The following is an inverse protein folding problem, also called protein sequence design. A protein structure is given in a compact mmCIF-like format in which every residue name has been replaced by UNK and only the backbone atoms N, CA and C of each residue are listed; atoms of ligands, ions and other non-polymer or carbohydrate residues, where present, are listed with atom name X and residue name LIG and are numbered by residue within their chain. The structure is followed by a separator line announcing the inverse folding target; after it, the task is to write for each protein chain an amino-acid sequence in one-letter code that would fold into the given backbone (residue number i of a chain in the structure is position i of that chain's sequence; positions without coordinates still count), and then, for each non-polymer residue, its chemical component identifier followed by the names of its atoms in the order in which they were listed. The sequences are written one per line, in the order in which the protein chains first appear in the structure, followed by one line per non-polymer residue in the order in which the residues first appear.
data_IF_500721644112
#
_entry.id   IF_500721644112
#
_cell.length_a   1.000
_cell.length_b   1.000
_cell.length_c   1.000
_cell.angle_alpha   90.00
_cell.angle_beta   90.00
_cell.angle_gamma   90.00
#
_symmetry.space_group_name_H-M   'P 1'
#
loop_
_entity.id
_entity.type
_entity.pdbx_description
1 polymer ?
#
# COMPACT_ATOMS: atom_id res chain seq x y z
N UNK A 1 -0.95 2.98 15.79
CA UNK A 1 -0.64 3.45 14.69
C UNK A 1 0.66 3.21 14.38
N UNK A 2 1.02 2.92 13.03
CA UNK A 2 2.43 2.52 12.58
C UNK A 2 3.25 3.53 11.75
N UNK A 3 4.80 3.71 12.08
CA UNK A 3 5.25 4.85 11.42
C UNK A 3 5.72 4.32 10.11
N UNK A 4 5.01 5.46 9.43
CA UNK A 4 5.42 5.16 7.74
C UNK A 4 7.05 5.61 7.70
N UNK A 5 7.58 5.79 7.76
CA UNK A 5 9.27 5.82 8.14
C UNK A 5 10.07 4.79 8.61
N UNK A 6 9.44 3.61 9.35
CA UNK A 6 9.79 2.41 9.68
C UNK A 6 9.15 1.56 8.51
N UNK A 7 7.98 1.75 7.98
CA UNK A 7 7.06 0.68 6.43
C UNK A 7 8.84 1.47 5.17
N UNK A 8 9.09 2.74 5.10
CA UNK A 8 9.96 3.16 4.14
C UNK A 8 11.16 2.32 4.12
N UNK A 9 11.65 2.27 5.45
CA UNK A 9 12.82 1.57 5.70
C UNK A 9 12.74 -0.21 5.43
N UNK A 10 12.10 -0.85 4.99
CA UNK A 10 11.95 -1.84 4.80
C UNK A 10 11.18 -2.49 3.42
N UNK A 11 11.92 -3.61 2.74
CA UNK A 11 11.50 -4.05 1.80
C UNK A 11 9.79 -4.27 1.68
N UNK A 12 8.89 -4.35 0.73
CA UNK A 12 8.01 -4.31 0.84
C UNK A 12 7.45 -5.90 1.29
N UNK A 13 7.65 -7.29 1.41
CA UNK A 13 7.90 -8.18 2.13
C UNK A 13 8.44 -8.27 3.68
N UNK A 14 8.80 -7.11 3.87
CA UNK A 14 9.39 -7.30 4.99
C UNK A 14 8.03 -6.01 5.70
N UNK A 15 7.40 -5.07 5.45
CA UNK A 15 6.63 -3.98 5.33
C UNK A 15 5.36 -5.15 6.04
N UNK A 16 5.04 -5.74 4.96
CA UNK A 16 3.63 -6.57 5.29
C UNK A 16 4.08 -7.15 6.28
N UNK A 17 4.55 -8.08 6.18
CA UNK A 17 4.99 -9.38 7.49
C UNK A 17 5.21 -8.28 8.68
N UNK A 18 5.66 -7.16 9.24
CA UNK A 18 5.48 -5.63 10.21
C UNK A 18 3.89 -5.47 10.42
N UNK A 19 3.46 -5.22 9.04
CA UNK A 19 1.95 -4.56 9.66
C UNK A 19 1.09 -6.47 10.16
N UNK A 20 1.17 -7.30 9.51
CA UNK A 20 0.24 -8.37 10.01
C UNK A 20 0.88 -8.93 11.28
N UNK A 21 2.04 -8.67 11.80
CA UNK A 21 2.54 -9.10 13.27
C UNK A 21 1.74 -7.78 14.12
N UNK A 22 1.48 -6.70 13.53
CA UNK A 22 0.91 -5.45 14.24
C UNK A 22 -0.53 -5.34 14.23
N UNK A 23 -1.17 -6.51 13.77
CA UNK A 23 -2.38 -6.70 13.84
C UNK A 23 -3.30 -5.76 12.56
N UNK A 24 -2.91 -5.43 11.85
CA UNK A 24 -3.22 -4.49 10.21
C UNK A 24 -3.60 -6.19 9.64
N UNK A 25 -4.69 -5.90 8.83
CA UNK A 25 -5.29 -6.73 7.57
C UNK A 25 -5.37 -5.95 6.47
N UNK A 26 -5.17 -6.48 5.39
CA UNK A 26 -4.71 -6.24 4.09
C UNK A 26 -5.98 -6.51 3.73
N UNK A 27 -7.06 -5.07 3.36
CA UNK A 27 -8.36 -4.98 2.50
C UNK A 27 -7.92 -4.83 0.72
N UNK A 28 -8.94 -4.21 0.09
CA UNK A 28 -9.32 -4.81 -1.16
C UNK A 28 -8.00 -3.47 -1.47
N UNK A 29 -7.34 -3.70 -2.32
CA UNK A 29 -6.77 -3.19 -3.64
C UNK A 29 -6.91 -1.70 -3.95
N UNK A 30 -7.10 -0.72 -3.95
CA UNK A 30 -7.54 0.18 -4.90
C UNK A 30 -7.09 0.71 -6.29
N UNK A 31 -7.59 -0.09 -7.25
CA UNK A 31 -6.93 0.58 -8.61
C UNK A 31 -7.88 1.73 -9.49
N UNK A 32 -6.42 2.53 -9.97
CA UNK A 32 -6.77 3.98 -10.45
C UNK A 32 -6.01 4.37 -11.30
N UNK A 33 -6.90 5.10 -12.87
CA UNK A 33 -6.64 5.09 -13.82
C UNK A 33 -5.52 6.25 -13.65
N UNK A 34 -4.28 6.53 -13.91
CA UNK A 34 -3.34 8.18 -13.90
C UNK A 34 -3.66 8.66 -15.76
N UNK A 35 -3.32 10.14 -15.87
CA UNK A 35 -2.81 10.57 -17.07
C UNK A 35 -1.11 10.66 -16.46
N UNK A 36 -0.85 10.86 -15.97
CA UNK A 36 1.26 11.06 -15.43
C UNK A 36 1.37 9.60 -15.22
N UNK A 37 0.86 8.61 -15.56
CA UNK A 37 1.91 7.01 -14.75
C UNK A 37 0.67 6.09 -14.97
N UNK A 38 -0.48 6.32 -16.15
CA UNK A 38 -1.15 5.02 -16.39
C UNK A 38 -1.84 4.37 -15.52
N UNK A 39 -2.01 3.68 -14.30
CA UNK A 39 -2.25 3.38 -13.51
C UNK A 39 -1.46 3.32 -12.20
N UNK A 40 -2.39 3.79 -10.94
CA UNK A 40 -1.82 4.00 -9.82
C UNK A 40 -2.66 2.85 -9.19
N UNK A 41 -1.88 2.23 -8.01
CA UNK A 41 -2.34 0.78 -7.34
C UNK A 41 -1.86 1.12 -6.12
N UNK A 42 -3.36 0.78 -4.90
CA UNK A 42 -2.94 1.06 -3.68
C UNK A 42 -3.09 -0.36 -3.09
N UNK A 43 -2.56 -0.88 -2.30
CA UNK A 43 -2.33 -2.02 -1.46
C UNK A 43 -3.00 -1.34 0.03
N UNK A 44 -3.99 -1.91 0.75
CA UNK A 44 -4.17 -0.97 1.89
C UNK A 44 -4.47 -1.62 2.78
N UNK A 45 -3.64 -1.47 4.25
CA UNK A 45 -3.96 -2.26 5.00
C UNK A 45 -4.57 -1.36 6.27
N UNK A 46 -5.50 -2.06 6.82
CA UNK A 46 -6.68 -1.39 8.00
C UNK A 46 -6.27 -2.21 9.59
N UNK A 47 -6.16 -1.53 10.71
CA UNK A 47 -5.93 -1.72 11.91
C UNK A 47 -7.42 -1.43 12.52
N UNK A 48 -7.85 -2.31 12.75
CA UNK A 48 -8.78 -2.42 13.56
C UNK A 48 -9.12 -2.20 15.03
N UNK A 49 -9.69 -1.56 15.77
CA UNK A 49 -10.50 -1.64 17.57
C UNK A 49 -11.17 -2.79 17.91
N UNK A 50 -11.12 -3.60 19.10
CA UNK A 50 -11.91 -4.91 19.33
C UNK A 50 -13.54 -4.57 18.94
N UNK A 51 -14.03 -3.67 18.36
CA UNK A 51 -15.09 -2.84 18.38
C UNK A 51 -15.29 -3.01 16.58
N UNK A 52 -14.24 -3.22 15.87
CA UNK A 52 -14.36 -3.11 14.23
C UNK A 52 -14.37 -1.73 13.77
N UNK A 53 -14.04 -0.82 14.92
CA UNK A 53 -13.85 0.52 14.57
C UNK A 53 -12.13 0.28 13.79
N UNK A 54 -12.39 1.26 12.41
CA UNK A 54 -10.72 1.73 12.26
C UNK A 54 -10.24 2.45 12.98
N UNK A 55 -8.71 2.01 13.20
CA UNK A 55 -7.97 2.46 14.50
C UNK A 55 -6.53 3.41 13.48
N UNK A 56 -6.04 2.96 12.20
CA UNK A 56 -5.27 3.17 11.74
C UNK A 56 -5.64 2.52 10.38
N UNK A 57 -5.11 3.49 9.33
CA UNK A 57 -4.78 2.72 7.69
C UNK A 57 -3.59 3.57 6.93
N UNK A 58 -3.01 2.69 6.31
CA UNK A 58 -2.38 2.65 5.45
C UNK A 58 -2.13 1.87 4.05
N UNK A 59 -1.36 2.46 3.08
CA UNK A 59 -1.37 2.34 2.14
C UNK A 59 -0.12 2.40 1.14
N UNK A 60 -0.05 0.98 0.68
CA UNK A 60 1.33 0.66 -0.26
C UNK A 60 0.77 1.44 -1.49
N UNK A 61 1.88 2.08 -2.00
CA UNK A 61 1.00 2.84 -3.32
C UNK A 61 2.55 2.65 -4.35
N UNK A 62 1.93 2.14 -5.57
CA UNK A 62 2.95 1.74 -6.98
C UNK A 62 2.54 3.00 -8.12
N UNK A 63 3.13 3.44 -8.44
CA UNK A 63 2.87 4.49 -9.46
C UNK A 63 3.43 3.82 -10.93
N UNK A 64 2.20 3.44 -11.99
CA UNK A 64 3.12 2.55 -12.87
C UNK A 64 2.66 2.50 -14.35
N UNK A 65 3.33 2.69 -15.08
CA UNK A 65 3.37 2.75 -16.46
C UNK A 65 3.09 1.28 -16.95
N UNK A 66 2.12 1.03 -18.17
CA UNK A 66 2.22 -0.11 -18.97
C UNK A 66 2.46 -0.04 -20.07
N UNK A 67 3.77 -0.69 -20.81
CA UNK A 67 4.74 -0.98 -21.46
C UNK A 67 3.78 -2.02 -23.04
N UNK A 68 4.24 -1.73 -23.82
CA UNK A 68 3.82 -2.12 -25.31
C UNK A 68 3.03 -3.55 -25.55
N UNK A 69 3.85 -4.22 -24.41
CA UNK A 69 2.88 -6.11 -24.15
C UNK A 69 2.17 -5.63 -23.35
N UNK A 70 2.27 -4.95 -22.42
CA UNK A 70 0.86 -4.61 -21.52
C UNK A 70 1.43 -4.79 -19.95
N UNK A 71 2.23 -4.85 -20.10
CA UNK A 71 3.31 -5.08 -18.75
C UNK A 71 2.89 -3.78 -17.75
N UNK A 72 3.05 -4.34 -16.19
CA UNK A 72 2.88 -3.04 -15.46
C UNK A 72 4.62 -2.93 -14.60
N UNK A 73 5.05 -1.87 -15.01
CA UNK A 73 6.24 -1.55 -14.13
C UNK A 73 6.34 -0.81 -13.38
N UNK A 74 6.35 -0.38 -12.00
CA UNK A 74 5.86 0.55 -11.18
C UNK A 74 7.45 0.77 -11.07
N UNK A 75 7.37 2.20 -11.40
CA UNK A 75 8.71 3.50 -11.66
C UNK A 75 9.02 4.42 -9.99
N UNK A 76 8.03 4.23 -9.16
CA UNK A 76 7.74 5.08 -8.22
C UNK A 76 6.57 3.99 -7.17
N UNK A 77 7.12 3.77 -5.89
CA UNK A 77 6.89 3.21 -4.62
C UNK A 77 6.78 4.12 -3.59
N UNK A 78 5.72 4.35 -2.29
CA UNK A 78 5.75 5.05 -1.57
C UNK A 78 4.75 4.38 -0.43
N UNK A 79 4.66 4.91 0.75
CA UNK A 79 3.80 4.43 1.74
C UNK A 79 3.47 5.80 2.81
N UNK A 80 1.91 5.40 2.32
CA UNK A 80 0.89 6.61 2.98
C UNK A 80 0.22 6.59 3.71
N UNK A 81 -0.49 7.29 4.36
CA UNK A 81 -1.59 7.24 5.52
C UNK A 81 -3.07 7.14 4.50
N UNK A 82 -3.68 6.97 4.82
CA UNK A 82 -5.10 7.45 3.76
C UNK A 82 -6.31 7.46 5.22
#
# INVERSE_FOLDING_TARGET
MVSLFILQGLSLSGADKYLLEAGYIEEETIEKKSLECDIIITYVYVLYDIEGKVIDRVGYVEYCFIDEDGDQDAFKVEWIRL
#
